data_IF_044978755520
#
_entry.id   IF_044978755520
#
_cell.length_a   1.000
_cell.length_b   1.000
_cell.length_c   1.000
_cell.angle_alpha   90.00
_cell.angle_beta   90.00
_cell.angle_gamma   90.00
#
_symmetry.space_group_name_H-M   'P 1'
#
loop_
_entity.id
_entity.type
_entity.pdbx_description
1 polymer ?
#
# COMPACT_ATOMS: atom_id res chain seq x y z
N UNK A 1 19.38 -30.84 -12.80
CA UNK A 1 19.86 -29.98 -11.54
C UNK A 1 18.08 -29.94 -10.88
N UNK A 2 18.44 -29.78 -9.40
CA UNK A 2 17.37 -29.99 -8.27
C UNK A 2 16.87 -28.63 -9.15
N UNK A 3 15.61 -28.16 -9.32
CA UNK A 3 14.99 -26.79 -9.87
C UNK A 3 15.04 -26.29 -8.08
N UNK A 4 15.03 -25.11 -8.62
CA UNK A 4 15.27 -23.70 -7.37
C UNK A 4 14.27 -23.73 -6.82
N UNK A 5 14.21 -24.31 -5.28
CA UNK A 5 13.06 -23.99 -4.30
C UNK A 5 12.37 -22.14 -4.97
N UNK A 6 11.49 -23.04 -5.65
CA UNK A 6 10.11 -21.40 -5.89
C UNK A 6 9.48 -20.87 -4.78
N UNK A 7 9.45 -19.86 -4.54
CA UNK A 7 9.06 -19.13 -3.25
C UNK A 7 6.94 -18.28 -3.88
N UNK A 8 6.48 -18.84 -3.69
CA UNK A 8 5.22 -18.26 -3.88
C UNK A 8 4.48 -17.43 -2.75
N UNK A 9 5.34 -16.11 -3.57
CA UNK A 9 4.89 -14.88 -2.82
C UNK A 9 3.49 -14.17 -2.43
N UNK A 10 2.16 -15.06 -2.75
CA UNK A 10 1.18 -14.72 -2.47
C UNK A 10 0.95 -15.57 -1.59
N UNK A 11 1.74 -16.75 -1.34
CA UNK A 11 1.06 -17.33 -0.04
C UNK A 11 1.62 -17.00 1.07
N UNK A 12 2.93 -16.20 1.11
CA UNK A 12 3.54 -15.96 1.82
C UNK A 12 2.83 -14.55 2.52
N UNK A 13 2.77 -13.85 1.44
CA UNK A 13 1.39 -12.82 1.72
C UNK A 13 0.15 -12.95 2.74
N UNK A 14 -0.05 -13.40 2.24
CA UNK A 14 -1.08 -14.25 3.19
C UNK A 14 -1.18 -15.02 4.85
N UNK A 15 0.14 -15.65 4.56
CA UNK A 15 0.35 -15.60 6.01
C UNK A 15 0.61 -14.66 6.73
N UNK A 16 1.48 -14.13 6.45
CA UNK A 16 1.84 -12.67 7.12
C UNK A 16 0.74 -11.69 7.73
N UNK A 17 -0.18 -11.94 6.58
CA UNK A 17 -1.62 -11.00 6.92
C UNK A 17 -2.32 -11.77 8.29
N UNK A 18 -2.30 -13.12 7.72
CA UNK A 18 -3.59 -13.91 9.04
C UNK A 18 -2.64 -13.86 10.24
N UNK A 19 -1.07 -13.59 10.68
CA UNK A 19 -0.31 -13.64 11.78
C UNK A 19 -0.69 -12.21 12.11
N UNK A 20 -0.79 -11.19 11.27
CA UNK A 20 -1.35 -9.59 11.66
C UNK A 20 -2.44 -9.57 12.27
N UNK A 21 -3.89 -10.66 11.84
CA UNK A 21 -5.05 -10.70 11.93
C UNK A 21 -5.43 -11.28 13.17
N UNK A 22 -4.32 -12.37 13.82
CA UNK A 22 -4.70 -12.80 15.16
C UNK A 22 -4.43 -11.95 16.12
N UNK A 23 -4.41 -10.60 16.12
CA UNK A 23 -4.43 -9.24 17.23
C UNK A 23 -6.00 -8.63 16.49
N UNK A 24 -6.23 -8.05 17.95
CA UNK A 24 -7.89 -7.26 17.81
C UNK A 24 -7.07 -5.89 17.27
N UNK A 25 -5.62 -5.56 17.55
CA UNK A 25 -5.31 -4.27 17.37
C UNK A 25 -5.25 -3.68 15.67
N UNK A 26 -5.34 -4.98 14.68
CA UNK A 26 -4.84 -4.45 13.63
C UNK A 26 -6.19 -4.87 12.61
N UNK A 27 -6.46 -3.83 11.58
CA UNK A 27 -7.83 -3.77 10.85
C UNK A 27 -7.22 -3.99 9.57
N UNK A 28 -7.64 -5.09 8.58
CA UNK A 28 -7.51 -4.96 7.38
C UNK A 28 -8.89 -4.56 6.48
N UNK A 29 -8.54 -3.55 5.67
CA UNK A 29 -9.34 -3.16 4.50
C UNK A 29 -8.88 -3.24 2.99
N UNK A 30 -9.67 -4.24 2.41
CA UNK A 30 -9.27 -4.72 1.10
C UNK A 30 -10.59 -4.15 0.16
N UNK A 31 -9.95 -3.85 -1.32
CA UNK A 31 -10.96 -2.73 -1.83
C UNK A 31 -11.19 -1.66 -1.23
N UNK A 32 -10.14 -1.08 -0.70
CA UNK A 32 -9.80 0.32 -0.53
C UNK A 32 -8.58 1.13 -0.65
N UNK A 33 -9.16 1.80 -1.84
CA UNK A 33 -8.05 2.95 -2.21
C UNK A 33 -7.89 4.01 -1.90
N UNK A 34 -6.60 4.45 -1.61
CA UNK A 34 -5.74 5.44 -0.71
C UNK A 34 -5.84 6.33 -1.98
N UNK A 35 -6.83 7.69 -1.95
CA UNK A 35 -6.49 8.91 -3.12
C UNK A 35 -5.87 10.04 -2.79
N UNK A 36 -5.68 9.91 -1.86
CA UNK A 36 -5.12 11.31 -0.55
C UNK A 36 -4.28 11.83 0.28
N UNK A 37 -3.37 12.22 0.83
CA UNK A 37 -2.65 12.08 2.13
C UNK A 37 -2.61 13.04 2.56
N UNK A 38 -3.25 14.19 3.89
CA UNK A 38 -2.97 15.12 3.94
C UNK A 38 -2.33 15.79 5.07
N UNK A 39 -1.44 16.42 5.18
CA UNK A 39 -0.50 16.53 7.25
C UNK A 39 -1.67 17.89 7.39
N UNK A 40 -2.10 17.16 8.39
CA UNK A 40 -2.86 18.28 9.27
C UNK A 40 -2.06 19.14 10.55
N UNK A 41 -2.93 20.61 10.69
CA UNK A 41 -2.22 21.67 11.41
C UNK A 41 -1.59 20.67 12.84
N UNK A 42 -2.28 19.43 13.37
CA UNK A 42 -1.82 19.42 14.87
C UNK A 42 -0.67 18.02 14.56
N UNK A 43 -0.43 18.29 13.14
CA UNK A 43 1.17 16.95 12.74
C UNK A 43 0.35 15.66 12.44
N UNK A 44 -0.80 15.18 12.83
CA UNK A 44 -1.73 14.47 12.27
C UNK A 44 -1.61 14.34 10.71
N UNK A 45 -2.35 12.90 10.13
CA UNK A 45 -2.66 12.95 8.58
C UNK A 45 -4.05 12.42 8.35
N UNK A 46 -5.11 12.84 7.77
CA UNK A 46 -5.59 12.93 7.13
C UNK A 46 -5.78 12.35 5.70
N UNK A 47 -6.40 10.90 5.84
CA UNK A 47 -5.77 10.04 4.63
C UNK A 47 -7.23 9.62 3.58
N UNK A 48 -7.75 10.06 2.25
CA UNK A 48 -9.30 10.03 2.03
C UNK A 48 -8.81 8.70 1.26
N UNK A 49 -10.12 7.71 1.38
CA UNK A 49 -10.05 6.37 1.03
C UNK A 49 -11.39 6.24 0.21
N UNK A 50 -11.23 5.67 -0.64
CA UNK A 50 -12.60 5.21 -1.50
C UNK A 50 -12.55 3.82 -1.49
N UNK A 51 -14.13 3.59 -1.45
CA UNK A 51 -14.38 2.27 -1.00
C UNK A 51 -15.13 1.58 -2.61
N UNK A 52 -14.18 0.93 -2.91
CA UNK A 52 -14.26 0.46 -4.12
C UNK A 52 -15.59 -0.69 -4.39
N UNK A 53 -15.89 -1.32 -3.25
CA UNK A 53 -16.95 -1.56 -2.87
C UNK A 53 -18.89 -1.02 -3.18
N UNK A 54 -18.36 -0.13 -2.76
CA UNK A 54 -19.58 1.18 -2.69
C UNK A 54 -19.29 1.93 -3.37
N UNK A 55 -18.94 1.66 -4.99
CA UNK A 55 -19.17 2.93 -6.24
C UNK A 55 -17.80 4.10 -6.06
N UNK A 56 -16.59 3.42 -5.38
CA UNK A 56 -15.87 4.45 -4.67
C UNK A 56 -16.38 5.57 -3.60
N UNK A 57 -17.37 5.55 -2.72
CA UNK A 57 -17.55 6.55 -1.88
C UNK A 57 -16.15 6.69 -1.09
N UNK A 58 -15.98 7.70 -0.88
CA UNK A 58 -15.12 8.42 -0.30
C UNK A 58 -15.14 8.64 1.52
N UNK A 59 -14.41 8.22 2.29
CA UNK A 59 -14.17 8.56 3.83
C UNK A 59 -12.68 9.64 4.19
N UNK A 60 -12.72 9.61 4.99
CA UNK A 60 -11.49 10.02 5.61
C UNK A 60 -11.09 9.50 7.08
N UNK A 61 -10.23 8.57 7.07
CA UNK A 61 -9.53 8.08 8.45
C UNK A 61 -8.47 9.36 8.98
N UNK A 62 -8.17 9.24 9.74
CA UNK A 62 -6.70 10.13 10.43
C UNK A 62 -6.19 9.22 11.70
N UNK A 63 -5.35 9.57 11.24
CA UNK A 63 -3.41 8.78 11.87
C UNK A 63 -2.77 9.58 12.32
N UNK A 64 -2.14 9.33 13.69
CA UNK A 64 -0.62 9.81 13.77
C UNK A 64 0.37 9.48 12.96
N UNK A 65 0.35 8.37 12.39
CA UNK A 65 1.55 8.04 11.71
C UNK A 65 0.62 7.43 10.42
N UNK A 66 2.00 7.69 9.44
CA UNK A 66 1.22 7.03 8.06
C UNK A 66 2.63 6.10 7.53
N UNK A 67 2.54 4.77 6.87
CA UNK A 67 3.85 4.16 6.38
C UNK A 67 2.74 3.97 4.83
N UNK A 68 4.22 4.03 3.92
CA UNK A 68 3.50 4.11 2.47
C UNK A 68 4.20 2.86 2.03
N UNK A 69 3.32 1.85 1.82
CA UNK A 69 3.35 0.14 1.08
C UNK A 69 3.17 -0.07 0.15
N UNK A 70 2.98 1.05 -0.84
CA UNK A 70 1.93 0.66 -2.57
C UNK A 70 2.47 0.24 -3.34
N UNK A 71 3.93 -0.32 -3.28
CA UNK A 71 4.72 -0.66 -4.68
C UNK A 71 4.88 0.62 -5.44
N UNK A 72 4.24 0.23 -6.55
CA UNK A 72 4.74 1.11 -7.36
C UNK A 72 4.01 2.59 -7.37
N UNK A 73 3.21 2.55 -6.72
CA UNK A 73 2.43 3.30 -6.54
C UNK A 73 2.92 4.75 -5.32
N UNK A 74 3.97 3.97 -4.59
CA UNK A 74 3.91 4.52 -3.32
C UNK A 74 5.12 6.09 -3.46
N UNK A 75 5.39 6.45 -4.79
CA UNK A 75 5.95 7.60 -5.20
C UNK A 75 5.13 8.99 -4.88
N UNK A 76 4.08 8.51 -5.89
CA UNK A 76 2.82 9.19 -6.14
C UNK A 76 1.55 9.47 -4.87
N UNK A 77 1.52 8.60 -4.01
CA UNK A 77 0.70 8.70 -2.58
C UNK A 77 2.07 9.73 -2.01
N UNK A 78 3.28 9.53 -2.09
CA UNK A 78 4.26 10.18 -1.26
C UNK A 78 4.40 11.63 -1.61
N UNK A 79 4.38 11.89 -2.98
CA UNK A 79 4.37 13.20 -3.36
C UNK A 79 2.50 13.71 -3.26
N UNK A 80 1.21 13.71 -3.18
CA UNK A 80 0.28 13.53 -2.04
C UNK A 80 0.61 14.24 -1.15
N UNK A 81 1.33 13.56 -0.04
CA UNK A 81 1.36 14.18 1.33
C UNK A 81 2.31 15.31 1.55
N UNK A 82 2.55 16.06 0.57
CA UNK A 82 3.20 17.08 0.44
C UNK A 82 4.71 17.38 1.38
N UNK A 83 5.10 16.57 1.69
CA UNK A 83 6.51 16.65 2.26
C UNK A 83 7.14 17.01 1.92
N UNK A 84 8.38 18.31 2.04
CA UNK A 84 9.11 18.52 1.05
C UNK A 84 10.49 17.23 0.53
N UNK A 85 10.46 15.91 1.43
CA UNK A 85 11.77 14.89 0.90
C UNK A 85 11.04 14.34 -0.68
N UNK A 86 9.50 14.44 -0.54
CA UNK A 86 9.00 13.87 -1.74
C UNK A 86 9.75 14.40 -3.07
N UNK A 87 9.92 15.91 -2.82
CA UNK A 87 10.51 16.81 -4.28
C UNK A 87 11.77 16.33 -4.79
N UNK A 88 12.47 15.67 -4.46
CA UNK A 88 14.03 14.63 -4.23
C UNK A 88 13.90 13.42 -5.24
N UNK A 89 12.80 13.05 -4.84
CA UNK A 89 12.48 11.50 -5.42
C UNK A 89 11.19 11.14 -6.90
N UNK A 90 12.28 10.25 -7.41
CA UNK A 90 11.64 10.33 -9.14
C UNK A 90 11.56 8.41 -8.99
N UNK A 91 10.24 8.58 -9.71
CA UNK A 91 10.15 6.94 -10.34
C UNK A 91 10.86 6.40 -11.70
N UNK A 92 11.47 5.46 -11.70
CA UNK A 92 12.39 4.86 -12.88
C UNK A 92 11.05 3.09 -12.86
N UNK A 93 10.42 3.29 -13.39
CA UNK A 93 9.61 1.83 -13.59
C UNK A 93 10.41 0.76 -14.44
N UNK A 94 10.39 -0.42 -13.89
CA UNK A 94 10.65 -1.21 -14.21
C UNK A 94 9.61 -2.21 -14.85
N UNK A 95 9.88 -2.77 -15.82
CA UNK A 95 8.96 -3.77 -16.18
C UNK A 95 9.36 -5.25 -15.98
N UNK A 96 9.31 -6.75 -16.01
CA UNK A 96 9.55 -7.96 -15.98
C UNK A 96 8.38 -8.50 -16.51
N UNK A 97 8.87 -9.76 -17.01
CA UNK A 97 7.84 -10.55 -17.45
C UNK A 97 8.09 -12.25 -17.54
N UNK A 98 7.55 -13.06 -16.94
CA UNK A 98 7.73 -14.50 -16.57
C UNK A 98 7.48 -14.97 -17.98
N UNK A 99 8.42 -16.31 -18.50
CA UNK A 99 8.01 -16.97 -19.48
C UNK A 99 8.02 -18.78 -18.57
N UNK A 100 6.77 -19.36 -19.00
CA UNK A 100 6.77 -20.79 -18.11
C UNK A 100 6.26 -21.32 -19.25
N UNK A 101 7.04 -22.63 -19.79
CA UNK A 101 6.81 -23.38 -20.62
C UNK A 101 6.02 -24.87 -19.81
N UNK A 102 5.11 -25.30 -20.75
CA UNK A 102 4.08 -26.64 -20.37
C UNK A 102 4.73 -27.94 -20.83
#
# INVERSE_FOLDING_TARGET
MPLGTDVNFGVITHQLVDALSASDKFKLNLSHEVRDIKRNADQTWSVTVADLNRDGKETTVNAKFVFIGAGGASLTLLQKSGIPEADGYGGFPVGGQFLVTT
#
